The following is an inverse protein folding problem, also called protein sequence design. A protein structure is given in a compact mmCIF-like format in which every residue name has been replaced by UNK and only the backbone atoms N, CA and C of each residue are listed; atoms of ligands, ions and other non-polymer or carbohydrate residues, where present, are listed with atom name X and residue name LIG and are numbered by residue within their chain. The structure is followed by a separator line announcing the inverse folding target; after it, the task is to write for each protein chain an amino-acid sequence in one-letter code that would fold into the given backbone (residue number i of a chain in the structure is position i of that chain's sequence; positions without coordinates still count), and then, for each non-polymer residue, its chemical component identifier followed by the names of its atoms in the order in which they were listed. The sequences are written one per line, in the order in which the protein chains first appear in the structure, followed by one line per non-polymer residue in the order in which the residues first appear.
data_IF_693300781149
#
_entry.id   IF_693300781149
#
_cell.length_a   1.000
_cell.length_b   1.000
_cell.length_c   1.000
_cell.angle_alpha   90.00
_cell.angle_beta   90.00
_cell.angle_gamma   90.00
#
_symmetry.space_group_name_H-M   'P 1'
#
loop_
_entity.id
_entity.type
_entity.pdbx_description
1 polymer ?
#
# COMPACT_ATOMS: atom_id res chain seq x y z
N UNK A 1 28.45 3.04 -2.98
CA UNK A 1 28.51 1.91 -3.81
C UNK A 1 28.26 1.02 -3.60
N UNK A 2 26.56 0.31 -3.62
CA UNK A 2 26.52 -0.79 -3.11
C UNK A 2 27.24 -2.50 -3.18
N UNK A 3 27.77 -2.62 -4.10
CA UNK A 3 29.11 -3.68 -3.97
C UNK A 3 30.25 -3.28 -2.90
N UNK A 4 30.55 -2.05 -2.76
CA UNK A 4 31.64 -1.80 -1.82
C UNK A 4 30.31 -2.39 0.01
N UNK A 5 29.22 -2.21 0.13
CA UNK A 5 28.39 -2.68 1.45
C UNK A 5 28.55 -3.82 1.08
N UNK A 6 28.36 -5.07 0.04
CA UNK A 6 27.86 -6.33 0.04
C UNK A 6 29.37 -6.99 0.53
N UNK A 7 30.60 -6.19 0.17
CA UNK A 7 31.65 -7.09 0.30
C UNK A 7 32.03 -8.59 0.14
N UNK A 8 31.08 -8.44 -1.64
CA UNK A 8 31.73 -9.21 -2.90
C UNK A 8 32.66 -8.71 -3.57
N UNK A 9 34.13 -9.07 -3.63
CA UNK A 9 34.91 -8.77 -4.48
C UNK A 9 34.70 -9.54 -5.90
N UNK A 10 34.45 -9.19 -6.94
CA UNK A 10 34.41 -9.86 -8.56
C UNK A 10 35.69 -9.80 -9.01
N UNK A 11 35.96 -11.09 -9.21
CA UNK A 11 37.54 -11.00 -9.88
C UNK A 11 37.64 -10.48 -11.22
N UNK A 12 36.78 -9.90 -11.91
CA UNK A 12 37.13 -9.51 -12.83
C UNK A 12 37.31 -8.45 -13.40
N UNK A 13 37.24 -7.45 -12.32
CA UNK A 13 36.93 -6.05 -12.17
C UNK A 13 37.32 -5.36 -10.71
N UNK A 14 38.10 -4.39 -10.62
CA UNK A 14 38.38 -3.97 -9.37
C UNK A 14 37.55 -2.59 -9.36
N UNK A 15 36.61 -2.46 -7.88
CA UNK A 15 35.68 -1.86 -7.30
C UNK A 15 35.92 -0.43 -7.41
N UNK A 16 37.89 0.25 -7.75
CA UNK A 16 38.20 1.43 -7.79
C UNK A 16 38.03 1.55 -9.20
N UNK A 17 37.94 0.82 -10.23
CA UNK A 17 38.48 1.00 -11.70
C UNK A 17 36.87 1.08 -12.13
N UNK A 18 35.65 0.40 -11.76
CA UNK A 18 34.24 0.60 -12.05
C UNK A 18 33.95 2.28 -11.50
N UNK A 19 34.19 2.57 -10.14
CA UNK A 19 34.25 3.87 -9.68
C UNK A 19 34.56 4.94 -10.64
N UNK A 20 35.86 4.69 -10.85
CA UNK A 20 36.18 5.67 -12.08
C UNK A 20 36.05 6.18 -13.48
N UNK A 21 35.39 4.55 -13.54
CA UNK A 21 34.55 4.77 -15.27
C UNK A 21 33.23 5.39 -14.98
N UNK A 22 32.35 4.76 -13.79
CA UNK A 22 31.05 5.67 -13.81
C UNK A 22 31.32 7.23 -13.46
N UNK A 23 32.26 7.53 -13.09
CA UNK A 23 32.27 8.87 -13.15
C UNK A 23 33.25 9.84 -13.98
N UNK A 24 33.52 9.10 -15.25
CA UNK A 24 34.34 9.72 -16.38
C UNK A 24 33.49 10.85 -16.98
N UNK A 25 32.28 10.53 -17.44
CA UNK A 25 31.80 11.68 -18.55
C UNK A 25 30.87 12.90 -16.94
N UNK A 26 30.63 12.04 -16.20
CA UNK A 26 30.01 12.85 -15.27
C UNK A 26 30.27 12.34 -13.89
N UNK A 27 30.26 13.21 -12.82
CA UNK A 27 30.47 12.71 -11.65
C UNK A 27 29.37 11.78 -10.96
N UNK A 28 28.70 10.78 -10.07
CA UNK A 28 28.33 10.51 -9.87
C UNK A 28 27.24 11.00 -9.25
N UNK A 29 27.81 12.17 -8.22
CA UNK A 29 26.93 12.91 -6.70
C UNK A 29 26.52 13.91 -7.67
N UNK A 30 26.65 14.10 -8.95
CA UNK A 30 26.18 15.29 -10.12
C UNK A 30 24.86 14.44 -10.96
N UNK A 31 24.82 13.35 -11.45
CA UNK A 31 23.78 12.49 -11.62
C UNK A 31 22.30 12.45 -11.36
N UNK A 32 21.36 13.31 -11.95
CA UNK A 32 20.34 13.15 -11.31
C UNK A 32 19.44 11.89 -11.28
N UNK A 33 19.27 11.33 -9.96
CA UNK A 33 18.79 10.31 -9.98
C UNK A 33 16.94 10.45 -9.87
N UNK A 34 16.24 9.84 -10.79
CA UNK A 34 15.14 10.24 -10.90
C UNK A 34 14.59 9.01 -9.93
N UNK A 35 14.18 9.27 -9.15
CA UNK A 35 13.59 8.45 -7.84
C UNK A 35 12.21 8.12 -7.95
N UNK A 36 11.70 8.95 -9.17
CA UNK A 36 10.52 9.23 -9.41
C UNK A 36 9.60 8.17 -9.54
N UNK A 37 8.33 8.23 -9.80
CA UNK A 37 7.43 7.49 -10.17
C UNK A 37 7.49 6.50 -11.20
N UNK A 38 7.78 5.16 -11.29
CA UNK A 38 8.37 4.32 -12.02
C UNK A 38 7.80 4.30 -13.21
N UNK A 39 6.41 5.11 -13.68
CA UNK A 39 5.60 4.90 -14.72
C UNK A 39 5.69 6.48 -15.40
N UNK A 40 5.83 7.48 -14.35
CA UNK A 40 5.12 8.71 -14.81
C UNK A 40 3.62 9.14 -14.93
N UNK A 41 3.04 8.39 -14.75
CA UNK A 41 1.26 8.15 -15.30
C UNK A 41 0.57 7.90 -13.79
N UNK A 42 -0.01 8.81 -13.86
CA UNK A 42 -0.86 8.57 -12.22
C UNK A 42 -1.72 7.45 -12.45
N UNK A 43 -2.02 6.87 -11.11
CA UNK A 43 -2.39 5.47 -10.99
C UNK A 43 -3.90 5.19 -11.07
N UNK A 44 -4.16 6.81 -11.06
CA UNK A 44 -5.67 7.09 -11.78
C UNK A 44 -5.96 6.97 -13.06
N UNK A 45 -4.98 7.70 -13.73
CA UNK A 45 -5.14 7.56 -15.28
C UNK A 45 -5.08 5.78 -15.64
N UNK A 46 -3.91 5.22 -15.14
CA UNK A 46 -3.74 3.82 -15.60
C UNK A 46 -5.06 3.00 -15.37
N UNK A 47 -5.55 3.45 -14.10
CA UNK A 47 -6.85 2.69 -14.01
C UNK A 47 -8.02 2.63 -14.67
N UNK A 48 -8.29 4.14 -15.26
CA UNK A 48 -9.03 4.62 -16.89
C UNK A 48 -8.69 3.93 -17.71
N UNK A 49 -7.35 3.56 -18.57
CA UNK A 49 -7.01 2.89 -19.30
C UNK A 49 -7.25 1.55 -19.34
N UNK A 50 -7.08 0.95 -17.91
CA UNK A 50 -7.38 -0.58 -17.95
C UNK A 50 -8.81 -0.70 -17.74
N UNK A 51 -9.58 0.34 -17.98
CA UNK A 51 -10.83 -0.40 -17.24
C UNK A 51 -11.48 0.17 -15.75
N UNK A 52 -10.40 -0.29 -14.76
CA UNK A 52 -10.80 -0.51 -13.29
C UNK A 52 -10.81 0.82 -12.74
N UNK A 53 -11.64 2.06 -13.44
CA UNK A 53 -11.54 3.59 -12.40
C UNK A 53 -12.89 3.17 -11.38
N UNK A 54 -13.94 2.37 -11.62
CA UNK A 54 -14.75 1.89 -10.67
C UNK A 54 -14.66 1.70 -9.45
N UNK A 55 -13.25 0.78 -9.83
CA UNK A 55 -12.24 -0.05 -8.49
C UNK A 55 -11.22 1.02 -7.60
N UNK A 56 -10.82 1.90 -8.50
CA UNK A 56 -10.04 3.03 -7.95
C UNK A 56 -10.55 3.92 -7.13
N UNK A 57 -12.00 4.05 -7.51
CA UNK A 57 -12.74 5.18 -7.14
C UNK A 57 -13.41 4.95 -5.64
N UNK A 58 -13.96 3.12 -5.85
CA UNK A 58 -14.50 2.86 -4.78
C UNK A 58 -13.40 2.64 -3.76
N UNK A 59 -12.02 2.09 -3.61
CA UNK A 59 -11.55 1.56 -2.52
C UNK A 59 -10.04 2.43 -2.39
N UNK A 60 -9.58 2.74 -3.76
CA UNK A 60 -7.88 3.45 -3.70
C UNK A 60 -8.06 5.26 -2.53
N UNK A 61 -9.11 5.92 -3.27
CA UNK A 61 -9.03 7.23 -2.18
C UNK A 61 -9.13 7.41 -0.89
N UNK A 62 -10.29 6.44 -0.46
CA UNK A 62 -10.51 6.08 1.08
C UNK A 62 -9.01 5.48 1.78
N UNK A 63 -9.06 4.05 1.40
CA UNK A 63 -7.85 3.42 1.37
C UNK A 63 -6.13 4.25 1.55
N UNK A 64 -6.26 4.58 0.61
CA UNK A 64 -4.75 5.13 0.43
C UNK A 64 -4.72 6.64 1.54
N UNK A 65 -5.71 7.11 2.06
CA UNK A 65 -5.96 8.27 3.11
C UNK A 65 -4.91 7.50 4.13
N UNK A 66 -5.47 6.31 4.82
CA UNK A 66 -5.05 5.68 5.73
C UNK A 66 -3.33 5.77 6.07
N UNK A 67 -3.34 4.50 4.52
CA UNK A 67 -1.72 4.48 4.37
C UNK A 67 -0.79 5.95 4.82
N UNK A 68 -1.50 6.51 3.96
CA UNK A 68 -0.78 7.72 4.18
C UNK A 68 -0.75 9.20 5.19
N UNK A 69 -1.49 8.57 6.31
CA UNK A 69 -1.77 9.01 7.63
C UNK A 69 -2.28 10.66 7.10
N UNK A 70 -3.40 10.51 6.34
CA UNK A 70 -4.00 12.00 5.98
C UNK A 70 -4.55 12.31 7.04
N UNK A 71 -5.18 13.72 7.10
CA UNK A 71 -5.62 14.39 8.46
C UNK A 71 -7.63 13.87 8.63
N UNK A 72 -7.53 13.54 7.41
CA UNK A 72 -9.24 12.89 7.38
C UNK A 72 -9.15 11.27 8.39
N UNK A 73 -8.47 10.26 8.10
CA UNK A 73 -8.22 9.01 8.43
C UNK A 73 -7.60 9.09 9.91
N UNK A 74 -6.24 10.48 10.32
CA UNK A 74 -6.47 10.14 11.61
C UNK A 74 -7.74 10.63 12.53
N UNK A 75 -7.80 12.02 11.97
CA UNK A 75 -9.45 12.41 12.47
C UNK A 75 -10.45 11.07 12.94
N UNK A 76 -10.87 10.26 12.05
CA UNK A 76 -11.65 8.86 12.47
C UNK A 76 -10.84 7.84 12.99
N UNK A 77 -9.74 7.64 12.64
CA UNK A 77 -8.92 6.77 14.12
C UNK A 77 -8.48 6.69 15.25
N UNK A 78 -8.40 8.02 15.67
CA UNK A 78 -7.97 8.55 16.79
C UNK A 78 -8.94 10.11 17.83
N UNK A 79 -9.93 10.49 17.17
CA UNK A 79 -10.47 11.24 17.75
C UNK A 79 -11.78 11.48 17.82
N UNK A 80 -12.69 11.66 19.05
CA UNK A 80 -13.85 11.56 19.16
C UNK A 80 -14.07 13.31 19.54
N UNK A 81 -15.61 13.54 19.71
CA UNK A 81 -16.50 14.58 19.81
C UNK A 81 -16.47 14.24 21.63
N UNK A 82 -16.21 15.96 21.88
CA UNK A 82 -16.48 16.10 22.95
C UNK A 82 -17.69 16.29 23.74
N UNK A 83 -17.88 15.60 24.58
CA UNK A 83 -19.66 15.65 24.76
C UNK A 83 -20.01 17.45 25.95
N UNK A 84 -19.41 17.98 25.56
CA UNK A 84 -19.60 18.97 26.64
C UNK A 84 -20.20 19.95 25.32
N UNK A 85 -21.11 20.46 25.63
CA UNK A 85 -22.23 21.62 24.51
C UNK A 85 -21.81 22.39 24.55
N UNK A 86 -21.01 23.44 25.42
CA UNK A 86 -20.07 24.52 25.50
C UNK A 86 -18.60 24.44 25.23
N UNK A 87 -18.30 23.33 24.94
CA UNK A 87 -17.14 23.27 23.89
C UNK A 87 -17.42 23.25 22.54
N UNK A 88 -18.49 23.13 22.23
CA UNK A 88 -18.94 22.90 20.78
C UNK A 88 -18.63 21.60 19.49
N UNK A 89 -18.67 20.59 20.70
CA UNK A 89 -18.05 19.32 20.29
C UNK A 89 -17.25 19.32 19.44
N UNK A 90 -15.87 19.94 19.88
CA UNK A 90 -14.73 20.00 19.23
C UNK A 90 -14.14 18.81 19.47
N UNK A 91 -12.77 18.22 18.20
CA UNK A 91 -12.29 17.26 18.67
C UNK A 91 -11.48 16.69 19.87
N UNK A 92 -11.61 15.56 20.51
CA UNK A 92 -10.18 15.36 21.80
C UNK A 92 -9.81 14.00 21.03
N UNK A 93 -8.46 13.64 21.64
CA UNK A 93 -7.97 11.94 21.33
C UNK A 93 -9.24 11.13 22.10
N UNK A 94 -9.30 10.06 21.26
CA UNK A 94 -10.64 8.90 21.85
C UNK A 94 -9.42 8.26 23.12
N UNK A 95 -10.01 7.81 24.17
CA UNK A 95 -9.34 6.79 25.12
C UNK A 95 -9.42 5.48 24.88
N UNK A 96 -10.77 5.30 23.83
CA UNK A 96 -10.23 3.74 23.17
C UNK A 96 -10.18 3.92 22.03
N UNK A 97 -9.61 3.03 21.53
CA UNK A 97 -9.27 2.86 20.19
C UNK A 97 -10.98 2.89 19.26
N UNK A 98 -11.57 3.36 18.59
CA UNK A 98 -12.52 3.31 17.68
C UNK A 98 -12.86 1.86 16.96
N UNK A 99 -14.00 1.51 16.84
CA UNK A 99 -13.87 -0.18 16.23
C UNK A 99 -14.30 0.54 14.74
N UNK A 100 -13.29 0.42 14.43
CA UNK A 100 -13.34 0.30 12.41
C UNK A 100 -14.13 -0.62 11.71
N UNK A 101 -15.02 -0.83 11.30
CA UNK A 101 -15.20 -1.79 10.01
C UNK A 101 -14.36 -2.57 9.74
N UNK A 102 -14.80 -3.64 9.43
CA UNK A 102 -13.45 -4.58 8.84
C UNK A 102 -13.62 -4.75 7.19
N UNK A 103 -12.52 -4.26 6.94
CA UNK A 103 -11.76 -4.51 5.61
C UNK A 103 -11.34 -5.90 4.98
N UNK A 104 -11.71 -7.12 5.54
CA UNK A 104 -11.64 -8.57 5.31
C UNK A 104 -12.28 -8.92 3.39
N UNK A 105 -13.75 -8.23 4.00
CA UNK A 105 -14.11 -8.71 2.71
C UNK A 105 -14.08 -8.07 1.74
N UNK A 106 -13.41 -6.43 1.46
CA UNK A 106 -12.85 -6.00 0.30
C UNK A 106 -11.42 -6.25 0.06
N UNK A 107 -10.73 -6.64 0.50
CA UNK A 107 -9.54 -7.02 1.02
C UNK A 107 -9.63 -8.77 -0.30
N UNK A 108 -10.65 -9.48 0.38
CA UNK A 108 -10.85 -10.66 -0.53
C UNK A 108 -11.46 -10.37 -1.98
N UNK A 109 -12.33 -9.40 -2.10
CA UNK A 109 -12.52 -8.82 -3.19
C UNK A 109 -11.79 -8.57 -4.05
N UNK A 110 -10.81 -7.67 -3.87
CA UNK A 110 -9.54 -6.78 -4.64
C UNK A 110 -8.60 -8.22 -5.01
N UNK A 111 -8.38 -9.06 -3.82
CA UNK A 111 -7.95 -10.67 -3.72
C UNK A 111 -8.10 -11.14 -5.53
N UNK A 112 -9.54 -11.68 -4.84
CA UNK A 112 -9.90 -12.22 -6.46
C UNK A 112 -10.08 -11.76 -7.48
N UNK A 113 -10.11 -10.67 -8.24
CA UNK A 113 -9.47 -9.64 -8.81
C UNK A 113 -8.29 -9.57 -9.33
N UNK A 114 -7.20 -10.27 -8.58
CA UNK A 114 -5.64 -10.03 -8.60
C UNK A 114 -5.47 -11.63 -9.01
N UNK A 115 -6.66 -12.57 -8.53
CA UNK A 115 -6.08 -13.96 -8.84
C UNK A 115 -6.96 -14.40 -10.18
N UNK A 116 -8.11 -13.30 -11.07
CA UNK A 116 -8.74 -13.88 -11.92
C UNK A 116 -7.47 -13.51 -12.82
N UNK A 117 -6.98 -12.11 -12.88
CA UNK A 117 -5.77 -11.66 -13.63
C UNK A 117 -4.91 -12.66 -14.02
N UNK A 118 -4.34 -13.20 -13.20
CA UNK A 118 -2.81 -14.44 -12.79
C UNK A 118 -3.94 -15.52 -13.97
N UNK A 119 -5.55 -16.32 -13.49
CA UNK A 119 -5.45 -17.48 -13.92
C UNK A 119 -5.79 -17.02 -15.71
N UNK A 120 -5.70 -16.38 -16.03
CA UNK A 120 -5.27 -15.14 -17.61
C UNK A 120 -4.03 -16.18 -18.16
N UNK A 121 -2.92 -15.47 -17.37
CA UNK A 121 -1.91 -15.74 -17.51
C UNK A 121 -1.17 -17.32 -17.33
N UNK A 122 -2.08 -17.80 -16.05
CA UNK A 122 -1.93 -19.27 -15.74
C UNK A 122 -2.78 -20.12 -15.36
N UNK A 123 -3.21 -20.77 -16.77
CA UNK A 123 -5.17 -21.57 -16.68
C UNK A 123 -5.01 -22.49 -15.66
N UNK A 124 -3.50 -22.53 -14.89
CA UNK A 124 -4.09 -24.01 -13.86
C UNK A 124 -4.28 -23.44 -12.78
N UNK A 125 -3.93 -22.17 -12.38
CA UNK A 125 -4.29 -21.31 -10.70
C UNK A 125 -5.86 -20.78 -10.86
N UNK A 126 -6.61 -22.22 -10.22
CA UNK A 126 -8.18 -22.00 -9.65
C UNK A 126 -8.35 -21.92 -8.66
N UNK A 127 -7.11 -21.02 -8.00
CA UNK A 127 -7.42 -20.84 -6.75
C UNK A 127 -8.43 -19.73 -6.31
N UNK A 128 -9.29 -19.16 -5.37
CA UNK A 128 -10.23 -17.91 -5.16
C UNK A 128 -10.55 -18.12 -3.41
N UNK A 129 -10.69 -16.83 -2.66
CA UNK A 129 -10.85 -16.92 -1.16
C UNK A 129 -12.09 -16.95 -1.28
N UNK A 130 -12.61 -17.75 -0.38
CA UNK A 130 -14.21 -18.26 -0.19
C UNK A 130 -14.12 -17.25 1.29
N UNK A 131 -15.45 -17.02 2.19
CA UNK A 131 -15.37 -16.90 3.38
C UNK A 131 -15.35 -17.89 4.30
N UNK A 132 -14.51 -17.60 5.30
CA UNK A 132 -15.01 -19.16 6.49
C UNK A 132 -16.07 -18.86 6.70
N UNK A 133 -17.07 -20.62 6.67
CA UNK A 133 -18.32 -20.33 7.39
C UNK A 133 -17.97 -20.31 9.00
N UNK A 134 -18.88 -19.15 9.81
CA UNK A 134 -18.87 -19.10 11.65
C UNK A 134 -18.88 -20.38 12.16
N UNK A 135 -18.15 -21.47 12.50
CA UNK A 135 -18.61 -22.46 13.21
C UNK A 135 -18.79 -21.93 14.51
N UNK A 136 -20.01 -21.47 14.80
CA UNK A 136 -20.46 -22.12 16.47
C UNK A 136 -19.73 -21.37 17.24
N UNK A 137 -20.43 -20.52 17.57
CA UNK A 137 -20.17 -19.59 18.87
C UNK A 137 -21.78 -19.09 19.58
N UNK A 138 -22.11 -20.42 19.60
CA UNK A 138 -23.52 -20.11 20.38
C UNK A 138 -23.70 -21.39 21.07
N UNK A 139 -22.87 -21.65 22.35
CA UNK A 139 -23.32 -22.81 23.06
C UNK A 139 -22.21 -22.65 24.12
N UNK A 140 -22.46 -21.53 24.85
CA UNK A 140 -21.95 -21.22 26.58
C UNK A 140 -22.26 -19.94 27.21
N UNK A 141 -24.05 -19.60 26.79
CA UNK A 141 -25.04 -19.29 28.12
C UNK A 141 -26.16 -20.29 28.51
N UNK A 142 -25.91 -21.28 29.29
CA UNK A 142 -26.68 -22.06 30.08
C UNK A 142 -26.74 -21.68 31.66
#
# INVERSE_FOLDING_TARGET
MKLKELGEEISSIEIDDIDRLANEDKWIEFTSINLGHWASVDLRKISDDVGLKELYDKYYVYTSGYMHSNWGAVRESVYQKCVNPLHRYHRIPTYDLPLMPSVTSDARNITNGILECLSEAYPKLDCRLTQSDKKEQEKSES
#
